data_IF_825143001844
#
_entry.id   IF_825143001844
#
_cell.length_a   1.000
_cell.length_b   1.000
_cell.length_c   1.000
_cell.angle_alpha   90.00
_cell.angle_beta   90.00
_cell.angle_gamma   90.00
#
_symmetry.space_group_name_H-M   'P 1'
#
loop_
_entity.id
_entity.type
_entity.pdbx_description
1 polymer ?
#
# COMPACT_ATOMS: atom_id res chain seq x y z
N UNK A 1 16.74 -22.87 -15.27
CA UNK A 1 16.43 -21.84 -13.87
C UNK A 1 15.95 -20.27 -14.49
N UNK A 2 14.84 -20.07 -14.41
CA UNK A 2 14.47 -18.77 -15.36
C UNK A 2 14.66 -17.88 -14.07
N UNK A 3 15.98 -17.21 -14.67
CA UNK A 3 16.11 -15.90 -14.00
C UNK A 3 14.79 -14.69 -14.22
N UNK A 4 13.95 -14.99 -13.50
CA UNK A 4 13.27 -13.78 -13.02
C UNK A 4 13.50 -12.13 -13.16
N UNK A 5 13.44 -11.48 -14.65
CA UNK A 5 13.82 -10.37 -14.46
C UNK A 5 13.90 -9.53 -13.03
N UNK A 6 14.62 -8.75 -12.69
CA UNK A 6 13.86 -8.20 -11.35
C UNK A 6 13.27 -6.74 -12.35
N UNK A 7 11.81 -6.34 -11.70
CA UNK A 7 11.84 -5.02 -12.50
C UNK A 7 12.78 -4.31 -11.51
N UNK A 8 12.39 -2.71 -12.10
CA UNK A 8 13.04 -1.55 -11.43
C UNK A 8 12.61 -1.28 -10.17
N UNK A 9 13.18 -1.13 -8.84
CA UNK A 9 12.76 -0.52 -7.68
C UNK A 9 11.38 0.53 -7.75
N UNK A 10 11.07 0.81 -6.44
CA UNK A 10 9.80 1.97 -6.66
C UNK A 10 11.02 2.68 -5.64
N UNK A 11 10.95 4.23 -6.32
CA UNK A 11 11.48 5.34 -5.33
C UNK A 11 10.40 5.90 -4.75
N UNK A 12 10.60 6.70 -3.58
CA UNK A 12 10.04 7.15 -2.80
C UNK A 12 8.59 7.69 -3.34
N UNK A 13 8.92 8.70 -4.27
CA UNK A 13 7.80 9.43 -4.86
C UNK A 13 6.08 8.44 -5.31
N UNK A 14 7.34 7.18 -5.81
CA UNK A 14 6.32 6.57 -6.65
C UNK A 14 5.18 5.48 -5.40
N UNK A 15 6.17 5.49 -4.06
CA UNK A 15 5.81 4.85 -2.94
C UNK A 15 4.76 6.15 -2.56
N UNK A 16 5.06 7.18 -2.24
CA UNK A 16 3.66 7.87 -2.10
C UNK A 16 2.88 8.39 -2.77
N UNK A 17 2.45 8.71 -4.42
CA UNK A 17 1.89 8.67 -5.16
C UNK A 17 1.09 6.99 -4.90
N UNK A 18 1.67 5.99 -5.06
CA UNK A 18 1.00 4.76 -4.20
C UNK A 18 -0.26 4.89 -3.24
N UNK A 19 0.48 4.91 -2.35
CA UNK A 19 -0.23 5.28 -0.49
C UNK A 19 -1.19 5.95 -0.94
N UNK A 20 -1.33 7.35 -1.31
CA UNK A 20 -2.01 8.73 -1.50
C UNK A 20 -2.93 7.61 -2.72
N UNK A 21 -3.27 7.77 -3.46
CA UNK A 21 -4.20 6.49 -4.36
C UNK A 21 -4.72 5.43 -3.46
N UNK A 22 -4.37 4.48 -2.57
CA UNK A 22 -4.71 3.69 -2.42
C UNK A 22 -5.74 4.02 -0.35
N UNK A 23 -4.94 5.08 -0.16
CA UNK A 23 -5.95 6.00 0.27
C UNK A 23 -7.09 6.14 0.01
N UNK A 24 -7.81 7.03 -1.06
CA UNK A 24 -8.82 6.77 -1.38
C UNK A 24 -9.92 5.89 -1.50
N UNK A 25 -9.32 4.60 -1.54
CA UNK A 25 -10.34 3.30 -1.45
C UNK A 25 -9.86 2.32 -0.66
N UNK A 26 -9.55 3.07 0.43
CA UNK A 26 -8.77 1.98 1.63
C UNK A 26 -10.20 1.38 2.08
N UNK A 27 -11.64 1.85 2.39
CA UNK A 27 -12.89 1.03 2.70
C UNK A 27 -13.31 -0.25 1.43
N UNK A 28 -12.63 -0.16 0.73
CA UNK A 28 -12.39 -1.41 -0.48
C UNK A 28 -11.40 -2.10 -0.20
N UNK A 29 -9.86 -1.51 -0.60
CA UNK A 29 -8.72 -2.05 -0.26
C UNK A 29 -8.60 -3.25 1.10
N UNK A 30 -8.65 -2.46 2.05
CA UNK A 30 -8.31 -2.82 3.13
C UNK A 30 -9.96 -3.35 4.35
N UNK A 31 -10.76 -3.90 3.60
CA UNK A 31 -11.99 -4.33 3.89
C UNK A 31 -11.48 -6.41 3.57
N UNK A 32 -12.18 -6.82 4.81
CA UNK A 32 -11.90 -8.13 5.18
C UNK A 32 -13.06 -9.18 4.54
N UNK A 33 -13.89 -8.35 4.20
CA UNK A 33 -15.30 -9.41 3.37
C UNK A 33 -14.41 -10.25 1.96
N UNK A 34 -14.68 -11.47 2.44
CA UNK A 34 -14.04 -12.28 1.61
C UNK A 34 -15.40 -13.04 0.05
N UNK A 35 -16.27 -12.31 0.70
CA UNK A 35 -17.50 -12.83 -0.68
C UNK A 35 -16.94 -12.61 -2.41
N UNK A 36 -17.84 -13.52 -2.95
CA UNK A 36 -17.07 -13.27 -4.46
C UNK A 36 -17.54 -12.00 -5.17
N UNK A 37 -18.74 -11.55 -4.61
CA UNK A 37 -18.90 -9.79 -5.24
C UNK A 37 -17.62 -9.13 -4.85
N UNK A 38 -17.41 -9.31 -3.78
CA UNK A 38 -15.84 -8.28 -3.02
C UNK A 38 -14.74 -8.72 -3.22
N UNK A 39 -14.83 -9.70 -3.95
CA UNK A 39 -13.84 -10.29 -4.86
C UNK A 39 -13.27 -9.56 -5.74
N UNK A 40 -14.60 -9.46 -6.48
CA UNK A 40 -14.47 -9.25 -7.71
C UNK A 40 -14.25 -6.91 -7.41
N UNK A 41 -15.44 -6.70 -7.09
CA UNK A 41 -15.19 -5.26 -6.60
C UNK A 41 -13.60 -4.75 -6.37
N UNK A 42 -13.07 -5.17 -5.27
CA UNK A 42 -11.35 -5.37 -4.82
C UNK A 42 -10.54 -5.46 -6.23
N UNK A 43 -10.66 -6.21 -6.87
CA UNK A 43 -9.84 -6.20 -8.40
C UNK A 43 -10.21 -5.33 -8.78
N UNK A 44 -11.01 -4.99 -9.17
CA UNK A 44 -11.63 -3.80 -10.27
C UNK A 44 -11.35 -2.33 -9.28
N UNK A 45 -11.19 -1.67 -8.07
CA UNK A 45 -10.77 -1.20 -7.54
C UNK A 45 -9.35 -1.18 -8.14
N UNK A 46 -8.40 -2.55 -7.64
CA UNK A 46 -7.08 -2.31 -7.76
C UNK A 46 -7.08 -1.57 -9.37
N UNK A 47 -7.22 -2.39 -10.38
CA UNK A 47 -6.79 -2.22 -11.70
C UNK A 47 -7.57 -0.33 -12.05
N UNK A 48 -8.60 0.07 -11.68
CA UNK A 48 -8.29 1.74 -11.31
C UNK A 48 -7.71 2.66 -10.92
N UNK A 49 -6.74 1.42 -9.73
CA UNK A 49 -5.73 2.26 -9.20
C UNK A 49 -4.48 2.02 -10.21
N UNK A 50 -4.38 1.63 -10.65
CA UNK A 50 -3.36 0.77 -11.43
C UNK A 50 -3.56 1.81 -12.55
N UNK A 51 -4.52 2.02 -13.39
CA UNK A 51 -4.87 2.62 -14.55
C UNK A 51 -4.48 4.31 -14.07
N UNK A 52 -4.94 5.20 -12.56
CA UNK A 52 -4.47 6.10 -12.49
C UNK A 52 -3.20 6.46 -12.51
N UNK A 53 -2.51 5.81 -11.19
CA UNK A 53 -1.17 5.38 -11.25
C UNK A 53 -0.42 5.49 -12.24
N UNK A 54 -0.64 4.75 -13.31
CA UNK A 54 0.51 5.08 -14.63
C UNK A 54 0.02 6.25 -15.27
N UNK A 55 -0.92 6.93 -15.04
CA UNK A 55 -1.56 8.06 -15.77
C UNK A 55 -0.47 9.36 -15.05
N UNK A 56 -0.25 9.05 -13.97
CA UNK A 56 0.45 9.84 -12.98
C UNK A 56 2.20 9.44 -12.87
N UNK A 57 2.64 8.20 -13.11
CA UNK A 57 3.82 7.94 -12.99
C UNK A 57 4.73 7.73 -14.15
N UNK A 58 5.71 8.12 -14.18
CA UNK A 58 6.83 7.92 -15.54
C UNK A 58 7.24 6.55 -15.60
N UNK A 59 6.74 5.67 -14.78
CA UNK A 59 7.41 4.60 -14.67
C UNK A 59 5.83 3.21 -14.88
N UNK A 60 5.76 2.24 -16.19
CA UNK A 60 4.61 1.57 -15.90
C UNK A 60 4.51 0.65 -14.61
N UNK A 61 3.62 0.42 -14.17
CA UNK A 61 3.56 -0.97 -13.09
C UNK A 61 2.51 -1.68 -13.26
N UNK A 62 2.39 -2.77 -13.24
CA UNK A 62 1.31 -4.16 -13.15
C UNK A 62 0.31 -3.94 -11.98
N UNK A 63 -0.55 -3.96 -12.28
CA UNK A 63 -1.74 -4.14 -10.96
C UNK A 63 -1.42 -5.19 -9.67
N UNK A 64 -0.40 -6.38 -10.38
CA UNK A 64 -0.04 -6.89 -9.37
C UNK A 64 1.55 -6.69 -8.59
N UNK A 65 2.08 -5.57 -9.32
CA UNK A 65 3.38 -5.36 -8.86
C UNK A 65 2.59 -4.32 -7.83
N UNK A 66 1.65 -3.51 -8.01
CA UNK A 66 1.65 -2.51 -6.92
C UNK A 66 0.45 -3.30 -5.73
N UNK A 67 0.42 -4.13 -6.31
CA UNK A 67 -0.39 -4.89 -5.05
C UNK A 67 0.71 -5.35 -3.98
N UNK A 68 1.70 -6.02 -4.49
CA UNK A 68 3.35 -6.10 -4.31
C UNK A 68 3.93 -5.80 -3.13
N UNK A 69 4.07 -4.31 -3.39
CA UNK A 69 4.25 -2.76 -2.98
C UNK A 69 3.65 -2.88 -1.89
N UNK A 70 2.63 -2.35 -2.39
CA UNK A 70 1.61 -1.97 -0.65
C UNK A 70 1.87 -3.35 0.22
N UNK A 71 1.41 -4.81 0.33
CA UNK A 71 1.68 -5.72 0.88
C UNK A 71 3.28 -5.67 1.91
N UNK A 72 4.18 -5.12 0.91
CA UNK A 72 5.70 -4.96 1.35
C UNK A 72 5.48 -3.80 2.54
N UNK A 73 5.01 -2.68 2.36
CA UNK A 73 5.04 -1.65 3.00
C UNK A 73 4.35 -1.93 3.97
N UNK A 74 2.82 -2.25 4.23
CA UNK A 74 2.21 -2.85 5.50
C UNK A 74 3.05 -3.92 6.23
N UNK A 75 4.40 -4.65 5.55
CA UNK A 75 4.61 -5.67 6.41
C UNK A 75 5.87 -4.93 6.98
N UNK A 76 6.90 -4.06 6.15
CA UNK A 76 7.66 -3.48 6.55
C UNK A 76 6.71 -2.50 8.06
N UNK A 77 6.18 -1.51 7.67
CA UNK A 77 5.39 -1.06 8.76
C UNK A 77 5.58 -1.82 9.76
N UNK A 78 4.55 -2.85 9.74
CA UNK A 78 4.30 -3.77 10.79
C UNK A 78 5.21 -4.34 11.82
N UNK A 79 6.88 -4.64 11.36
CA UNK A 79 8.10 -4.90 11.58
C UNK A 79 8.92 -4.22 12.75
N UNK A 80 8.66 -2.54 11.96
CA UNK A 80 9.14 -1.46 12.32
C UNK A 80 8.27 -1.44 13.73
N UNK A 81 7.04 -1.47 13.66
CA UNK A 81 6.37 -1.07 15.07
C UNK A 81 6.73 -2.06 16.40
N UNK A 82 6.77 -3.32 16.00
CA UNK A 82 6.96 -4.31 16.61
C UNK A 82 8.76 -4.14 17.19
N UNK A 83 9.41 -3.44 16.59
CA UNK A 83 10.89 -3.23 16.95
C UNK A 83 11.04 -2.22 17.85
N UNK A 84 10.16 -0.89 17.26
CA UNK A 84 10.03 0.66 17.76
C UNK A 84 9.36 0.75 19.27
N UNK A 85 8.23 -0.33 19.60
CA UNK A 85 7.79 -0.31 20.74
C UNK A 85 8.69 -0.88 21.80
N UNK A 86 9.54 -1.04 21.70
CA UNK A 86 10.94 -0.91 22.15
C UNK A 86 11.82 0.08 22.37
N UNK A 87 11.85 1.13 21.69
CA UNK A 87 12.48 2.29 21.24
C UNK A 87 12.16 3.80 21.39
N UNK A 88 10.71 4.04 21.08
CA UNK A 88 9.57 4.66 20.78
C UNK A 88 10.59 6.35 21.27
N UNK A 89 9.90 7.55 20.02
CA UNK A 89 10.24 9.19 19.43
C UNK A 89 11.10 9.59 19.60
N UNK A 90 11.36 9.43 17.70
CA UNK A 90 12.61 10.31 17.19
C UNK A 90 12.55 10.61 15.84
N UNK A 91 11.25 9.99 14.91
CA UNK A 91 11.58 10.51 13.28
C UNK A 91 9.95 10.87 13.12
N UNK A 92 10.07 12.08 12.53
CA UNK A 92 8.71 12.98 12.08
C UNK A 92 8.20 12.60 11.05
N UNK A 93 8.28 11.59 10.14
CA UNK A 93 7.65 10.91 9.10
C UNK A 93 6.89 9.75 9.79
N UNK A 94 7.12 9.37 10.65
CA UNK A 94 6.42 8.17 11.25
C UNK A 94 4.79 8.58 12.12
N UNK A 95 4.52 9.59 11.97
CA UNK A 95 3.42 10.63 12.49
C UNK A 95 2.34 10.42 11.79
N UNK A 96 2.36 10.28 10.28
CA UNK A 96 1.04 10.33 9.45
C UNK A 96 0.69 9.06 9.36
N UNK A 97 1.63 7.72 9.73
CA UNK A 97 0.67 6.59 9.44
C UNK A 97 0.00 6.36 10.65
N UNK A 98 0.36 6.76 12.07
CA UNK A 98 0.17 6.16 13.27
C UNK A 98 -0.99 6.62 13.37
N UNK A 99 -1.66 8.19 13.27
CA UNK A 99 -3.04 9.02 13.57
C UNK A 99 -3.70 8.66 12.59
N UNK A 100 -3.29 7.92 11.15
CA UNK A 100 -4.38 7.73 10.19
C UNK A 100 -4.81 6.47 10.72
N UNK A 101 -4.36 5.43 11.24
CA UNK A 101 -5.00 4.22 11.72
C UNK A 101 -5.16 3.56 12.97
N UNK A 102 -4.84 5.01 14.18
CA UNK A 102 -5.39 4.94 15.20
C UNK A 102 -6.87 5.46 15.26
N UNK A 103 -7.19 6.40 14.59
CA UNK A 103 -8.51 7.04 14.21
C UNK A 103 -9.55 5.81 13.49
N UNK A 104 -8.39 5.01 12.66
CA UNK A 104 -9.98 3.83 12.13
C UNK A 104 -9.52 2.38 12.76
N UNK A 105 -9.40 2.75 14.06
CA UNK A 105 -9.37 1.14 14.67
C UNK A 105 -10.03 1.35 16.08
N UNK A 106 -10.23 2.80 16.59
CA UNK A 106 -11.17 3.07 17.55
C UNK A 106 -12.39 4.04 17.58
N UNK A 107 -12.91 4.15 16.38
CA UNK A 107 -14.32 4.81 15.73
C UNK A 107 -15.11 3.48 15.34
#
# INVERSE_FOLDING_TARGET
MSTKKRGMNFSDTEKFLLIELITQYKHIIENKKTDAVFTKEKNKCWDDICKKYNSESTIFRDTSTLKNCWENLKKRTRKYYAEERNKLYKTGIIIYYNLYLYDLTYN
#
